data_IF_209712788076
#
_entry.id   IF_209712788076
#
_cell.length_a   1.000
_cell.length_b   1.000
_cell.length_c   1.000
_cell.angle_alpha   90.00
_cell.angle_beta   90.00
_cell.angle_gamma   90.00
#
_symmetry.space_group_name_H-M   'P 1'
#
loop_
_entity.id
_entity.type
_entity.pdbx_description
1 polymer ?
#
# COMPACT_ATOMS: atom_id res chain seq x y z
N UNK A 1 -8.34 2.74 0.07
CA UNK A 1 -9.19 1.70 1.45
C UNK A 1 -8.74 0.50 2.24
N UNK A 2 -9.38 0.92 3.32
CA UNK A 2 -8.99 -0.44 4.28
C UNK A 2 -11.02 -1.49 4.71
N UNK A 3 -10.52 -2.32 4.59
CA UNK A 3 -11.91 -3.22 4.95
C UNK A 3 -11.07 -4.44 6.12
N UNK A 4 -10.90 -4.12 7.03
CA UNK A 4 -10.10 -4.90 7.71
C UNK A 4 -11.01 -5.98 8.35
N UNK A 5 -10.56 -7.44 8.56
CA UNK A 5 -11.56 -8.25 9.12
C UNK A 5 -10.56 -9.50 9.48
N UNK A 6 -11.25 -10.29 10.83
CA UNK A 6 -10.46 -11.79 10.40
C UNK A 6 -10.93 -12.07 9.21
N UNK A 7 -10.05 -13.34 8.99
CA UNK A 7 -9.77 -14.03 8.03
C UNK A 7 -11.39 -14.93 7.65
N UNK A 8 -11.79 -15.34 8.73
CA UNK A 8 -12.88 -16.49 8.62
C UNK A 8 -14.28 -15.45 8.59
N UNK A 9 -14.23 -13.92 8.87
CA UNK A 9 -15.23 -13.23 8.73
C UNK A 9 -15.43 -12.12 7.33
N UNK A 10 -14.02 -11.94 6.36
CA UNK A 10 -14.17 -11.40 5.74
C UNK A 10 -14.36 -12.09 4.77
N UNK A 11 -15.32 -10.57 3.61
CA UNK A 11 -16.21 -11.35 2.68
C UNK A 11 -15.08 -11.23 1.23
N UNK A 12 -15.69 -11.67 0.65
CA UNK A 12 -15.38 -11.37 -0.88
C UNK A 12 -15.43 -10.78 -1.46
N UNK A 13 -16.05 -9.66 -1.17
CA UNK A 13 -16.60 -8.38 -1.67
C UNK A 13 -15.14 -7.69 -0.96
N UNK A 14 -15.11 -7.99 0.47
CA UNK A 14 -14.07 -6.82 1.59
C UNK A 14 -12.60 -6.85 0.51
N UNK A 15 -12.64 -8.37 0.69
CA UNK A 15 -11.24 -8.85 -0.16
C UNK A 15 -10.93 -8.12 -1.78
N UNK A 16 -12.30 -7.98 -2.61
CA UNK A 16 -11.84 -7.90 -4.09
C UNK A 16 -11.94 -6.00 -4.15
N UNK A 17 -12.93 -5.70 -3.41
CA UNK A 17 -12.67 -3.96 -2.98
C UNK A 17 -11.08 -3.57 -2.71
N UNK A 18 -10.16 -4.04 -2.19
CA UNK A 18 -9.51 -3.97 -1.29
C UNK A 18 -8.38 -3.86 -2.26
N UNK A 19 -7.98 -5.16 -3.06
CA UNK A 19 -7.03 -5.78 -4.02
C UNK A 19 -7.53 -4.78 -5.39
N UNK A 20 -8.82 -4.65 -5.88
CA UNK A 20 -9.03 -4.04 -6.91
C UNK A 20 -8.68 -2.38 -6.89
N UNK A 21 -8.64 -1.56 -5.75
CA UNK A 21 -8.18 -0.28 -5.07
C UNK A 21 -6.77 -0.35 -5.38
N UNK A 22 -5.84 -1.21 -4.65
CA UNK A 22 -4.74 -0.80 -4.19
C UNK A 22 -3.75 -1.66 -5.06
N UNK A 23 -3.98 -2.97 -5.41
CA UNK A 23 -3.22 -3.42 -6.53
C UNK A 23 -3.23 -3.49 -7.94
N UNK A 24 -5.12 -3.63 -8.61
CA UNK A 24 -5.07 -3.68 -9.58
C UNK A 24 -5.36 -1.93 -10.19
N UNK A 25 -5.48 -0.79 -9.81
CA UNK A 25 -5.40 0.52 -9.43
C UNK A 25 -4.41 0.67 -10.58
N UNK A 26 -3.29 0.55 -9.48
CA UNK A 26 -1.52 0.40 -9.83
C UNK A 26 -1.28 -0.09 -11.48
N UNK A 27 -1.83 -1.38 -11.50
CA UNK A 27 -1.25 -2.25 -12.27
C UNK A 27 -2.04 -1.40 -13.98
N UNK A 28 -3.33 -0.66 -13.52
CA UNK A 28 -3.90 -0.66 -14.63
C UNK A 28 -3.17 1.06 -15.08
N UNK A 29 -2.99 2.07 -14.20
CA UNK A 29 -2.42 2.79 -14.05
C UNK A 29 -0.90 3.25 -14.84
N UNK A 30 -0.22 2.08 -14.38
CA UNK A 30 0.95 1.90 -15.07
C UNK A 30 1.11 1.64 -16.66
N UNK A 31 0.28 0.39 -16.76
CA UNK A 31 0.04 -0.35 -18.22
C UNK A 31 -0.16 0.72 -19.14
N UNK A 32 -1.33 2.14 -18.40
CA UNK A 32 -1.67 3.18 -19.50
C UNK A 32 -0.21 4.22 -19.97
N UNK A 33 0.54 4.76 -19.15
CA UNK A 33 1.47 5.29 -18.71
C UNK A 33 2.69 4.66 -19.89
N UNK A 34 2.87 3.27 -19.45
CA UNK A 34 4.05 2.52 -19.88
C UNK A 34 4.36 3.47 -21.51
N UNK A 35 3.96 3.01 -22.02
CA UNK A 35 4.17 3.60 -23.59
C UNK A 35 4.83 4.96 -23.26
N UNK A 36 3.69 5.61 -22.96
CA UNK A 36 4.54 6.99 -23.13
C UNK A 36 5.75 7.44 -22.50
N UNK A 37 6.33 6.83 -21.38
CA UNK A 37 7.07 6.84 -20.71
C UNK A 37 8.17 6.33 -21.97
N UNK A 38 8.25 4.97 -22.42
CA UNK A 38 9.29 4.81 -22.64
C UNK A 38 9.63 5.26 -24.04
N UNK A 39 8.59 5.93 -24.87
CA UNK A 39 8.50 6.78 -26.44
C UNK A 39 9.51 7.93 -25.80
N UNK A 40 8.86 8.53 -24.71
CA UNK A 40 10.28 9.56 -23.91
C UNK A 40 11.49 9.69 -23.39
N UNK A 41 11.14 8.29 -23.46
CA UNK A 41 13.25 7.86 -22.27
C UNK A 41 13.33 8.40 -20.74
N UNK A 42 11.90 8.49 -20.36
CA UNK A 42 11.76 9.02 -19.23
C UNK A 42 10.55 8.90 -18.39
N UNK A 43 10.47 8.42 -17.62
CA UNK A 43 9.19 8.04 -16.62
C UNK A 43 9.39 7.80 -14.63
N UNK A 44 8.76 8.44 -14.08
CA UNK A 44 9.06 7.72 -12.74
C UNK A 44 7.58 7.63 -11.66
N UNK A 45 8.07 6.09 -11.68
CA UNK A 45 6.36 5.61 -11.17
C UNK A 45 6.62 5.43 -9.32
N UNK A 46 5.77 6.40 -8.57
CA UNK A 46 5.91 6.22 -7.44
C UNK A 46 4.75 5.40 -6.52
N UNK A 47 4.97 4.35 -6.39
CA UNK A 47 3.50 3.45 -5.56
C UNK A 47 3.85 3.37 -4.09
N UNK A 48 2.65 3.27 -3.38
CA UNK A 48 2.05 3.25 -2.18
C UNK A 48 1.86 2.06 -1.43
N UNK A 49 3.19 1.55 -0.91
CA UNK A 49 2.92 0.34 -0.19
C UNK A 49 2.90 0.58 1.56
N UNK A 50 3.03 0.03 2.61
CA UNK A 50 2.79 -0.03 4.04
C UNK A 50 3.41 -1.04 4.33
N UNK A 51 4.19 -0.32 5.96
CA UNK A 51 4.58 -1.69 6.97
C UNK A 51 3.51 -2.29 6.97
N UNK A 52 2.26 -2.51 6.83
CA UNK A 52 1.27 -3.92 6.68
C UNK A 52 1.81 -4.50 5.91
N UNK A 53 2.89 -5.05 5.03
CA UNK A 53 3.24 -5.54 4.17
C UNK A 53 3.55 -7.08 4.65
N UNK A 54 4.26 -6.63 6.07
CA UNK A 54 4.74 -7.57 5.93
C UNK A 54 4.04 -8.66 7.51
N UNK A 55 2.38 -7.79 7.69
CA UNK A 55 1.75 -8.68 8.38
C UNK A 55 1.10 -7.44 9.30
N UNK A 56 -0.69 -7.76 9.09
CA UNK A 56 -0.70 -7.21 10.50
C UNK A 56 -2.16 -7.56 10.77
N UNK A 57 -2.67 -7.76 12.43
CA UNK A 57 -4.09 -8.73 12.49
C UNK A 57 -5.28 -7.69 11.88
N UNK A 58 -5.92 -8.85 11.19
CA UNK A 58 -7.67 -8.29 10.38
C UNK A 58 -6.45 -7.90 9.07
N UNK A 59 -5.91 -7.58 8.48
CA UNK A 59 -5.44 -6.82 7.22
C UNK A 59 -4.99 -7.59 6.28
N UNK A 60 -5.71 -8.79 6.09
CA UNK A 60 -5.06 -10.08 5.22
C UNK A 60 -5.08 -9.91 3.73
N UNK A 61 -6.15 -9.08 3.30
CA UNK A 61 -6.48 -7.95 2.16
C UNK A 61 -5.66 -6.93 1.75
N UNK A 62 -5.26 -6.11 2.85
CA UNK A 62 -4.26 -4.91 2.51
C UNK A 62 -2.89 -5.16 2.54
N UNK A 63 -2.40 -5.92 3.79
CA UNK A 63 -1.02 -6.63 3.68
C UNK A 63 -0.80 -7.26 2.66
N UNK A 64 -1.98 -8.54 1.85
CA UNK A 64 -1.39 -9.29 0.79
C UNK A 64 -1.05 -7.94 -0.64
N UNK A 65 -2.39 -7.01 -1.13
CA UNK A 65 -2.09 -5.76 -1.79
C UNK A 65 -0.91 -5.48 -1.46
N UNK A 66 -0.47 -5.00 -0.14
CA UNK A 66 0.75 -3.92 0.18
C UNK A 66 1.66 -4.25 -0.22
N UNK A 67 2.06 -5.86 0.12
CA UNK A 67 3.18 -6.86 -0.19
C UNK A 67 3.36 -7.07 -2.12
N UNK A 68 2.16 -7.18 -2.51
CA UNK A 68 1.96 -7.62 -3.70
C UNK A 68 2.44 -5.86 -4.74
N UNK A 69 2.06 -4.88 -3.96
CA UNK A 69 2.61 -3.73 -4.70
C UNK A 69 3.91 -3.67 -5.30
N UNK A 70 4.91 -4.11 -3.44
CA UNK A 70 6.11 -4.24 -3.56
C UNK A 70 6.90 -4.71 -4.84
N UNK A 71 6.55 -6.76 -4.90
CA UNK A 71 6.60 -7.04 -5.65
C UNK A 71 6.20 -6.45 -7.42
N UNK A 72 5.43 -5.80 -7.16
CA UNK A 72 4.68 -4.82 -8.51
C UNK A 72 5.88 -3.59 -9.10
N UNK A 73 6.24 -3.15 -8.07
CA UNK A 73 7.03 -1.82 -8.42
C UNK A 73 8.60 -2.87 -8.91
N UNK A 74 9.18 -3.48 -8.32
CA UNK A 74 10.45 -4.20 -8.27
C UNK A 74 10.43 -4.88 -9.82
N UNK A 75 9.35 -5.41 -10.45
CA UNK A 75 9.12 -5.92 -11.51
C UNK A 75 9.00 -4.69 -12.64
N UNK A 76 8.17 -3.74 -12.06
CA UNK A 76 7.87 -2.70 -13.53
C UNK A 76 9.80 -2.04 -13.47
N UNK A 77 10.27 -1.38 -12.10
CA UNK A 77 11.86 -1.14 -12.30
C UNK A 77 12.84 -2.20 -12.98
N UNK A 78 12.37 -3.62 -13.32
CA UNK A 78 13.60 -4.27 -13.70
C UNK A 78 13.26 -3.84 -15.91
N UNK A 79 11.90 -3.89 -15.53
CA UNK A 79 11.24 -4.26 -16.79
C UNK A 79 11.51 -2.62 -18.12
N UNK A 80 11.36 -1.77 -17.02
CA UNK A 80 11.03 -0.21 -17.78
C UNK A 80 12.53 0.34 -17.65
N UNK A 81 13.79 0.05 -16.56
CA UNK A 81 14.57 0.32 -16.34
C UNK A 81 15.83 0.85 -17.64
N UNK A 82 16.04 0.34 -18.21
CA UNK A 82 16.28 0.15 -19.70
C UNK A 82 15.89 1.50 -20.73
N UNK A 83 14.54 1.93 -20.45
CA UNK A 83 14.08 2.85 -20.70
C UNK A 83 13.84 4.41 -20.14
N UNK A 84 14.71 4.19 -19.39
CA UNK A 84 15.47 5.49 -18.43
C UNK A 84 14.28 5.93 -17.63
N UNK A 85 12.87 4.73 -17.22
CA UNK A 85 12.09 4.89 -16.26
C UNK A 85 12.14 4.21 -14.97
N UNK A 86 11.82 4.42 -13.77
CA UNK A 86 12.26 4.22 -12.71
C UNK A 86 10.68 4.09 -11.97
N UNK A 87 10.83 2.95 -10.98
CA UNK A 87 9.52 2.59 -10.52
C UNK A 87 10.20 2.10 -9.01
N UNK A 88 9.39 2.96 -7.69
CA UNK A 88 9.94 2.80 -7.18
C UNK A 88 8.89 3.16 -5.58
N UNK A 89 8.75 2.02 -4.43
CA UNK A 89 7.60 2.26 -3.48
C UNK A 89 7.94 2.60 -2.20
N UNK A 90 6.99 3.52 -2.05
CA UNK A 90 7.04 4.48 -0.04
C UNK A 90 6.49 3.47 0.66
N UNK A 91 6.57 2.78 1.60
CA UNK A 91 5.92 2.01 3.07
C UNK A 91 6.20 2.49 4.10
N UNK A 92 4.83 3.50 4.09
CA UNK A 92 4.92 4.15 5.73
C UNK A 92 3.95 3.00 6.54
N UNK A 93 4.72 3.99 7.83
CA UNK A 93 4.89 3.25 9.27
C UNK A 93 3.21 3.58 9.73
N UNK A 94 3.41 4.27 10.96
CA UNK A 94 2.09 5.63 11.69
C UNK A 94 2.38 7.22 11.17
N UNK A 95 1.57 7.23 10.63
CA UNK A 95 1.22 8.77 10.15
C UNK A 95 -0.06 9.17 10.86
N UNK A 96 0.40 10.48 11.63
CA UNK A 96 -0.68 10.98 11.89
C UNK A 96 -1.77 11.96 11.30
N UNK A 97 -3.23 11.33 11.05
CA UNK A 97 -4.13 11.87 9.89
C UNK A 97 -5.29 11.41 10.62
N UNK A 98 -6.66 11.50 9.87
CA UNK A 98 -7.95 10.98 10.61
C UNK A 98 -7.93 10.12 10.41
N UNK A 99 -7.53 8.71 9.47
CA UNK A 99 -7.28 7.69 9.57
C UNK A 99 -7.10 6.95 10.53
N UNK A 100 -5.42 7.38 11.27
CA UNK A 100 -5.21 6.65 12.21
C UNK A 100 -5.70 7.13 13.66
N UNK A 101 -6.61 8.60 13.71
CA UNK A 101 -7.40 8.85 14.78
C UNK A 101 -8.69 7.89 15.43
N UNK A 102 -9.18 7.26 13.75
CA UNK A 102 -10.18 6.61 13.69
C UNK A 102 -10.09 5.27 13.79
N UNK A 103 -8.58 4.80 13.72
CA UNK A 103 -7.99 3.40 14.25
C UNK A 103 -7.92 3.06 16.00
N UNK A 104 -7.43 4.14 16.19
CA UNK A 104 -7.18 4.64 17.89
C UNK A 104 -8.79 4.01 18.74
N UNK A 105 -9.63 4.93 18.31
CA UNK A 105 -10.54 4.93 18.44
C UNK A 105 -11.59 3.68 18.70
N UNK A 106 -11.38 3.02 17.08
CA UNK A 106 -11.69 1.36 16.78
C UNK A 106 -11.38 0.11 17.77
N UNK A 107 -9.81 0.99 17.95
CA UNK A 107 -9.45 -0.22 18.92
C UNK A 107 -8.97 0.39 20.72
N UNK A 108 -10.01 0.89 21.04
CA UNK A 108 -10.59 1.22 22.67
C UNK A 108 -9.31 2.41 23.17
N UNK A 109 -7.99 3.24 22.35
CA UNK A 109 -6.95 3.64 22.88
C UNK A 109 -7.03 4.82 22.74
N UNK A 110 -6.54 6.23 23.39
CA UNK A 110 -6.53 7.32 23.29
C UNK A 110 -5.58 7.61 22.23
N UNK A 111 -6.39 8.27 21.35
CA UNK A 111 -4.71 8.98 20.48
C UNK A 111 -3.60 9.37 20.99
N UNK A 112 -3.47 9.98 21.81
CA UNK A 112 -2.01 10.25 22.18
C UNK A 112 -1.26 9.53 22.86
N UNK A 113 -1.88 8.38 23.20
CA UNK A 113 -0.85 7.06 24.10
C UNK A 113 -1.03 6.37 22.81
N UNK A 114 -1.69 6.15 21.45
CA UNK A 114 -2.11 5.65 20.13
C UNK A 114 -0.54 6.05 19.60
N UNK A 115 -0.34 7.42 19.60
CA UNK A 115 0.58 8.49 18.92
C UNK A 115 2.59 8.11 20.05
N UNK A 116 2.53 8.10 21.20
CA UNK A 116 3.31 7.65 21.86
C UNK A 116 3.83 6.36 21.57
N UNK A 117 2.90 5.54 21.71
CA UNK A 117 3.15 4.17 21.27
C UNK A 117 3.97 3.82 20.19
N UNK A 118 3.11 4.38 18.96
CA UNK A 118 3.89 4.37 17.81
C UNK A 118 5.36 4.76 17.51
N UNK A 119 5.42 6.33 17.99
CA UNK A 119 6.61 7.21 18.12
C UNK A 119 7.86 6.02 18.74
N UNK A 120 7.40 5.42 20.30
CA UNK A 120 8.30 4.38 20.50
C UNK A 120 9.14 3.04 19.60
N UNK A 121 8.37 2.96 18.49
CA UNK A 121 9.12 2.01 17.68
C UNK A 121 9.32 2.17 16.60
N UNK A 122 9.70 4.03 16.30
CA UNK A 122 10.22 4.61 15.13
C UNK A 122 11.89 4.34 15.41
N UNK A 123 13.08 4.08 14.55
CA UNK A 123 13.87 4.07 15.16
C UNK A 123 14.83 5.65 15.69
#
# INVERSE_FOLDING_TARGET
ITRDNLLFKMTVDDWDAVMNVHLRGAFLMSRAVQKYMVDAKFGRIVNLSSTSALGNRGQVNYSAAKAGMQGFTKTLAFELGKFGVTANAIAPGFIETEMTAATAERVGVGFEDFKKAAASQIP
#
